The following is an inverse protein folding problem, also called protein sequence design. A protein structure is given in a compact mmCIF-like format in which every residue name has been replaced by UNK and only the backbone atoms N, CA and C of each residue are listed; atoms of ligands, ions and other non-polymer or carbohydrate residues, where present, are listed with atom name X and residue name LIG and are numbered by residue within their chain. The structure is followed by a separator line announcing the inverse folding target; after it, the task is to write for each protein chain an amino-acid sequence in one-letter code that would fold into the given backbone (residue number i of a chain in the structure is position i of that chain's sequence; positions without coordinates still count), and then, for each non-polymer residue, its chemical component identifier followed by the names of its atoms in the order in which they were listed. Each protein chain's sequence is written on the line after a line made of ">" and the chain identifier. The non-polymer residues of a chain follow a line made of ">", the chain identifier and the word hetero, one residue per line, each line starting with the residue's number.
data_IF_112397729474
#
_entry.id   IF_112397729474
#
_cell.length_a   1.000
_cell.length_b   1.000
_cell.length_c   1.000
_cell.angle_alpha   90.00
_cell.angle_beta   90.00
_cell.angle_gamma   90.00
#
_symmetry.space_group_name_H-M   'P 1'
#
loop_
_entity.id
_entity.type
_entity.pdbx_description
1 polymer ?
#
# COMPACT_ATOMS: atom_id res chain seq x y z
N UNK A 1 -21.57 -7.05 -22.01
CA UNK A 1 -21.53 -8.31 -21.09
C UNK A 1 -22.51 -8.78 -20.45
N UNK A 2 -22.89 -10.12 -21.11
CA UNK A 2 -24.17 -10.67 -20.52
C UNK A 2 -24.66 -10.51 -18.59
N UNK A 3 -23.64 -10.94 -17.90
CA UNK A 3 -23.97 -11.15 -16.28
C UNK A 3 -22.85 -9.91 -15.42
N UNK A 4 -23.11 -9.57 -14.37
CA UNK A 4 -22.61 -8.53 -13.48
C UNK A 4 -22.97 -8.97 -12.25
N UNK A 5 -22.41 -8.89 -11.29
CA UNK A 5 -22.07 -8.69 -9.86
C UNK A 5 -22.55 -7.32 -9.05
N UNK A 6 -23.18 -7.08 -8.28
CA UNK A 6 -23.82 -5.64 -8.21
C UNK A 6 -23.13 -5.75 -6.77
N UNK A 7 -22.81 -4.79 -6.09
CA UNK A 7 -22.75 -4.99 -4.32
C UNK A 7 -22.63 -3.22 -3.38
N UNK A 8 -23.57 -3.18 -2.65
CA UNK A 8 -23.96 -1.85 -2.13
C UNK A 8 -24.19 -1.72 -0.76
N UNK A 9 -24.13 -0.62 -0.38
CA UNK A 9 -24.11 -0.45 1.32
C UNK A 9 -24.51 1.47 1.41
N UNK A 10 -25.43 1.93 2.39
CA UNK A 10 -25.52 2.83 2.69
C UNK A 10 -25.60 3.20 4.70
N UNK A 11 -24.85 4.61 5.12
CA UNK A 11 -25.34 4.20 6.24
C UNK A 11 -25.53 5.82 6.71
N UNK A 12 -25.47 6.06 7.89
CA UNK A 12 -25.55 7.51 8.45
C UNK A 12 -24.68 7.59 9.91
N UNK A 13 -23.88 8.92 9.90
CA UNK A 13 -23.22 9.01 11.14
C UNK A 13 -24.37 9.44 12.26
N UNK A 14 -25.21 8.27 12.74
CA UNK A 14 -26.27 9.16 13.74
C UNK A 14 -27.44 8.66 12.94
N UNK A 15 -28.62 8.26 13.18
CA UNK A 15 -29.48 7.86 12.62
C UNK A 15 -31.05 8.12 12.80
N UNK A 16 -31.07 9.66 12.54
CA UNK A 16 -31.07 10.07 11.42
C UNK A 16 -29.35 11.02 11.39
N UNK A 17 -28.59 11.19 10.59
CA UNK A 17 -27.43 11.90 10.42
C UNK A 17 -26.67 12.27 9.45
N UNK A 18 -25.50 12.81 9.00
CA UNK A 18 -24.75 12.58 7.73
C UNK A 18 -24.61 11.27 7.17
N UNK A 19 -25.40 11.47 5.90
CA UNK A 19 -25.35 10.29 5.04
C UNK A 19 -24.56 9.68 3.55
N UNK A 20 -24.28 8.49 3.68
CA UNK A 20 -23.89 8.47 2.17
C UNK A 20 -23.76 6.98 1.66
N UNK A 21 -23.80 6.45 0.40
CA UNK A 21 -23.96 5.00 -0.21
C UNK A 21 -22.90 5.19 -0.90
N UNK A 22 -22.33 3.75 -1.03
CA UNK A 22 -21.14 2.98 -2.07
C UNK A 22 -22.11 2.10 -2.36
N UNK A 23 -21.91 2.24 -3.56
CA UNK A 23 -22.11 0.67 -4.93
C UNK A 23 -20.37 0.52 -6.08
N UNK A 24 -20.57 -0.53 -5.96
CA UNK A 24 -19.67 -1.71 -6.99
C UNK A 24 -20.37 -2.65 -7.82
N UNK A 25 -20.04 -2.19 -9.31
CA UNK A 25 -20.46 -3.52 -10.40
C UNK A 25 -19.20 -4.03 -10.64
N UNK A 26 -18.84 -5.60 -10.41
CA UNK A 26 -17.90 -6.68 -10.89
C UNK A 26 -18.44 -7.03 -11.85
N UNK A 27 -16.93 -7.95 -12.38
CA UNK A 27 -17.16 -8.71 -13.82
C UNK A 27 -18.27 -9.97 -12.92
N UNK A 28 -19.02 -11.02 -13.34
CA UNK A 28 -19.57 -11.99 -13.03
C UNK A 28 -18.38 -12.85 -12.00
N UNK A 29 -17.21 -13.05 -12.34
CA UNK A 29 -16.20 -13.92 -11.57
C UNK A 29 -15.44 -13.31 -10.41
N UNK A 30 -16.43 -11.77 -10.13
CA UNK A 30 -16.09 -10.73 -9.44
C UNK A 30 -14.62 -10.57 -9.16
N UNK A 31 -13.75 -10.86 -10.95
CA UNK A 31 -11.92 -10.79 -10.31
C UNK A 31 -11.91 -9.33 -11.27
N UNK A 32 -12.83 -8.60 -11.61
CA UNK A 32 -12.68 -6.51 -11.82
C UNK A 32 -14.33 -5.89 -11.51
N UNK A 33 -13.47 -4.42 -11.25
CA UNK A 33 -14.15 -3.56 -10.78
C UNK A 33 -14.66 -3.35 -12.46
N UNK A 34 -15.76 -2.87 -12.43
CA UNK A 34 -16.44 -2.03 -13.92
C UNK A 34 -16.66 -0.86 -13.49
N UNK A 35 -17.62 -0.34 -12.30
CA UNK A 35 -17.86 0.73 -12.65
C UNK A 35 -17.64 0.91 -10.58
N UNK A 36 -17.92 1.85 -9.96
CA UNK A 36 -18.10 2.72 -9.03
C UNK A 36 -19.27 3.93 -8.52
N UNK A 37 -19.88 3.84 -7.90
CA UNK A 37 -20.33 5.10 -7.52
C UNK A 37 -20.38 5.18 -5.68
N UNK A 38 -20.31 6.79 -5.72
CA UNK A 38 -20.85 7.04 -4.18
C UNK A 38 -21.24 8.25 -4.10
N UNK A 39 -21.71 8.65 -3.34
CA UNK A 39 -22.45 10.16 -3.36
C UNK A 39 -23.21 10.48 -1.30
N UNK A 40 -22.38 11.63 -1.14
CA UNK A 40 -23.31 12.10 -0.17
C UNK A 40 -24.40 12.08 -0.14
N UNK A 41 -25.54 11.80 0.97
CA UNK A 41 -26.58 12.47 1.03
C UNK A 41 -27.58 13.82 2.27
N UNK A 42 -26.45 14.44 2.48
CA UNK A 42 -26.90 15.39 3.61
C UNK A 42 -27.13 14.51 4.63
N UNK A 43 -28.45 14.65 5.47
CA UNK A 43 -29.04 14.21 6.71
C UNK A 43 -30.25 13.44 6.28
N UNK A 44 -29.89 11.77 6.43
CA UNK A 44 -30.49 11.06 5.95
C UNK A 44 -30.78 9.36 7.13
N UNK A 45 -31.56 8.58 6.72
CA UNK A 45 -31.65 7.62 7.56
C UNK A 45 -30.58 6.33 7.12
N UNK A 46 -29.83 5.68 8.01
CA UNK A 46 -29.09 4.03 7.21
C UNK A 46 -30.09 3.51 6.20
N UNK A 47 -31.61 3.65 6.52
CA UNK A 47 -32.04 2.49 5.17
C UNK A 47 -32.44 3.33 3.85
N UNK A 48 -32.22 4.77 3.89
CA UNK A 48 -32.43 5.83 2.88
C UNK A 48 -31.15 5.66 2.25
N UNK A 49 -30.09 5.39 2.75
CA UNK A 49 -28.80 5.58 2.30
C UNK A 49 -28.75 4.09 1.60
N UNK A 50 -28.68 2.98 1.78
CA UNK A 50 -28.94 1.92 1.99
C UNK A 50 -29.73 1.84 0.40
N UNK A 51 -30.84 2.11 0.50
CA UNK A 51 -31.43 2.42 -0.80
C UNK A 51 -31.15 3.16 -2.10
N UNK A 52 -30.64 3.99 -1.60
CA UNK A 52 -29.75 5.15 -2.64
C UNK A 52 -28.58 4.13 -3.12
N UNK A 53 -27.74 3.46 -2.38
CA UNK A 53 -26.62 2.56 -2.65
C UNK A 53 -26.91 1.39 -3.99
N UNK A 54 -28.57 1.06 -3.25
CA UNK A 54 -28.95 -0.11 -4.43
C UNK A 54 -29.24 0.62 -5.77
N UNK A 55 -29.79 1.69 -5.98
CA UNK A 55 -30.44 2.46 -7.16
C UNK A 55 -29.44 2.88 -7.60
N UNK A 56 -28.13 3.00 -7.27
CA UNK A 56 -26.52 3.87 -8.04
C UNK A 56 -25.57 1.98 -8.45
N UNK A 57 -26.92 1.18 -7.89
CA UNK A 57 -25.22 -0.23 -7.99
C UNK A 57 -26.44 -0.21 -9.27
N UNK A 58 -27.74 -0.42 -9.39
CA UNK A 58 -28.30 -0.48 -10.67
C UNK A 58 -28.26 0.38 -11.83
N UNK A 59 -27.67 1.33 -11.47
CA UNK A 59 -27.32 2.21 -12.70
C UNK A 59 -26.10 2.02 -13.31
N UNK A 60 -25.20 2.10 -12.36
CA UNK A 60 -24.09 1.85 -12.74
C UNK A 60 -23.31 0.20 -13.37
N UNK A 61 -25.00 -0.55 -13.09
CA UNK A 61 -24.26 -2.05 -14.20
C UNK A 61 -25.13 -1.57 -15.56
N UNK A 62 -26.23 -0.79 -15.40
CA UNK A 62 -27.06 -0.37 -16.47
C UNK A 62 -25.99 -0.04 -17.80
N UNK A 63 -24.97 0.87 -17.43
CA UNK A 63 -24.14 2.46 -17.98
C UNK A 63 -22.71 1.21 -18.63
N UNK A 64 -22.49 -0.14 -17.14
CA UNK A 64 -21.44 -0.77 -18.28
C UNK A 64 -22.34 -2.00 -19.13
N UNK A 65 -23.67 -1.60 -19.51
CA UNK A 65 -24.29 -2.50 -20.64
C UNK A 65 -24.58 -4.05 -20.44
N UNK A 66 -24.83 -4.52 -19.06
CA UNK A 66 -25.20 -5.42 -18.39
C UNK A 66 -26.60 -5.91 -18.54
N UNK A 67 -26.70 -7.08 -19.11
CA UNK A 67 -27.99 -7.63 -19.11
C UNK A 67 -29.11 -8.21 -17.71
N UNK A 68 -28.59 -8.92 -16.99
CA UNK A 68 -28.64 -9.76 -15.72
C UNK A 68 -27.44 -8.84 -14.53
N UNK A 69 -27.67 -9.23 -13.49
CA UNK A 69 -27.50 -8.40 -12.35
C UNK A 69 -27.81 -9.56 -10.66
N UNK A 70 -26.83 -9.42 -10.57
CA UNK A 70 -26.70 -10.28 -8.87
C UNK A 70 -26.68 -9.05 -8.24
N UNK A 71 -27.21 -8.59 -7.22
CA UNK A 71 -27.49 -7.81 -6.14
C UNK A 71 -27.34 -8.25 -5.15
N UNK A 72 -25.67 -8.28 -4.72
CA UNK A 72 -25.66 -8.39 -3.01
C UNK A 72 -25.34 -7.52 -1.78
N UNK A 73 -26.20 -7.36 -0.83
CA UNK A 73 -26.23 -6.36 0.27
C UNK A 73 -26.17 -6.93 1.39
N UNK A 74 -25.77 -6.41 2.09
CA UNK A 74 -25.25 -6.51 3.91
C UNK A 74 -26.60 -5.89 4.30
N UNK A 75 -27.89 -5.20 3.78
CA UNK A 75 -28.60 -4.63 4.05
C UNK A 75 -29.73 -6.00 4.33
N UNK A 76 -30.19 -6.89 5.02
CA UNK A 76 -31.29 -7.88 5.05
C UNK A 76 -32.75 -7.07 4.90
N UNK A 77 -32.67 -6.13 4.88
CA UNK A 77 -34.54 -4.83 5.17
C UNK A 77 -34.21 -4.94 3.18
N UNK A 78 -33.12 -3.70 2.93
CA UNK A 78 -33.47 -3.97 1.27
C UNK A 78 -33.42 -5.03 0.52
N UNK A 79 -32.53 -5.94 0.62
CA UNK A 79 -32.84 -7.32 -0.03
C UNK A 79 -34.37 -8.01 -0.14
N UNK A 80 -34.52 -7.76 1.26
CA UNK A 80 -35.92 -8.97 1.61
C UNK A 80 -37.27 -8.19 0.85
N UNK A 81 -36.78 -6.38 1.05
CA UNK A 81 -38.02 -5.99 -0.22
C UNK A 81 -38.35 -5.51 -1.14
N UNK A 82 -36.70 -5.84 -1.67
CA UNK A 82 -36.42 -5.39 -3.26
C UNK A 82 -37.02 -7.15 -3.89
N UNK A 83 -36.66 -8.43 -3.03
CA UNK A 83 -37.44 -9.46 -3.42
C UNK A 83 -38.66 -9.68 -3.16
N UNK A 84 -39.25 -8.53 -2.96
CA UNK A 84 -41.23 -8.57 -2.93
C UNK A 84 -41.31 -10.01 -1.10
N UNK A 85 -40.79 -10.17 -0.22
CA UNK A 85 -40.82 -10.31 0.37
C UNK A 85 -41.56 -9.35 1.95
N UNK A 86 -41.06 -8.63 1.85
CA UNK A 86 -41.53 -7.54 2.62
C UNK A 86 -41.78 -6.15 1.80
N UNK A 87 -43.47 -5.46 2.58
CA UNK A 87 -43.72 -4.33 2.46
C UNK A 87 -42.67 -3.18 2.91
N UNK A 88 -42.29 -2.14 1.80
CA UNK A 88 -42.05 -0.99 2.12
C UNK A 88 -43.04 -0.11 3.04
N UNK A 89 -43.02 0.47 3.85
CA UNK A 89 -44.15 1.49 4.38
C UNK A 89 -43.88 2.51 4.69
N UNK A 90 -42.34 2.72 4.93
CA UNK A 90 -41.65 3.55 5.57
C UNK A 90 -42.08 4.89 4.08
N UNK A 91 -42.71 5.83 4.19
CA UNK A 91 -42.95 7.06 3.22
C UNK A 91 -41.67 7.77 2.33
N UNK A 92 -40.29 7.67 3.23
CA UNK A 92 -38.92 8.20 2.58
C UNK A 92 -38.69 6.96 1.61
N UNK A 93 -38.72 6.01 1.85
CA UNK A 93 -38.41 4.24 1.46
C UNK A 93 -39.43 4.49 0.17
N UNK A 94 -40.44 4.31 0.25
CA UNK A 94 -41.71 4.03 -1.28
C UNK A 94 -40.94 4.88 -2.25
N UNK A 95 -40.40 5.64 -2.61
CA UNK A 95 -40.29 6.30 -3.88
C UNK A 95 -38.49 6.35 -3.84
N UNK A 96 -37.59 5.43 -3.49
CA UNK A 96 -36.55 4.84 -3.40
C UNK A 96 -36.87 3.59 -3.86
N UNK A 97 -37.51 2.82 -3.44
CA UNK A 97 -38.15 1.28 -3.97
C UNK A 97 -38.56 1.09 -5.31
N UNK A 98 -39.79 2.02 -5.42
CA UNK A 98 -40.03 2.53 -6.87
C UNK A 98 -39.10 2.62 -7.84
N UNK A 99 -38.45 3.72 -7.61
CA UNK A 99 -36.83 3.75 -8.52
C UNK A 99 -36.32 2.55 -8.82
N UNK A 100 -35.73 2.07 -7.77
CA UNK A 100 -35.04 0.89 -7.42
C UNK A 100 -35.56 -0.29 -8.38
N UNK A 101 -36.93 -0.62 -8.05
CA UNK A 101 -38.20 -1.69 -9.30
C UNK A 101 -37.93 -1.26 -10.44
N UNK A 102 -37.77 0.08 -11.00
CA UNK A 102 -38.19 0.37 -12.17
C UNK A 102 -36.77 0.57 -13.32
N UNK A 103 -35.39 0.29 -12.25
CA UNK A 103 -34.48 0.22 -12.48
C UNK A 103 -33.98 -1.47 -13.24
N UNK A 104 -34.63 -1.95 -12.09
CA UNK A 104 -34.21 -3.48 -11.86
C UNK A 104 -35.17 -3.81 -13.26
N UNK A 105 -36.44 -3.86 -13.62
CA UNK A 105 -37.06 -4.03 -14.93
C UNK A 105 -36.33 -3.96 -16.20
N UNK A 106 -35.37 -3.33 -16.26
CA UNK A 106 -34.65 -2.45 -17.47
C UNK A 106 -33.39 -3.93 -17.81
N UNK A 107 -33.27 -4.77 -16.83
CA UNK A 107 -32.48 -6.08 -17.11
C UNK A 107 -33.52 -7.27 -17.53
N UNK A 108 -32.65 -7.79 -18.23
CA UNK A 108 -33.35 -9.68 -18.40
C UNK A 108 -33.46 -10.55 -17.26
N UNK A 109 -32.65 -10.31 -16.41
CA UNK A 109 -32.80 -10.55 -14.81
C UNK A 109 -32.30 -9.75 -13.70
N UNK A 110 -32.66 -10.15 -12.70
CA UNK A 110 -31.89 -9.17 -11.43
C UNK A 110 -32.48 -9.99 -10.06
N UNK A 111 -31.25 -10.74 -9.47
CA UNK A 111 -31.13 -12.00 -8.29
C UNK A 111 -30.93 -10.57 -7.11
N UNK A 112 -31.34 -10.87 -5.85
CA UNK A 112 -31.17 -10.11 -4.55
C UNK A 112 -30.41 -10.80 -3.33
N UNK A 113 -29.13 -10.84 -3.15
CA UNK A 113 -28.71 -12.39 -2.02
C UNK A 113 -28.28 -10.97 -1.16
N UNK A 114 -28.72 -11.59 0.76
CA UNK A 114 -27.66 -10.70 1.68
C UNK A 114 -26.62 -12.24 1.79
N UNK A 115 -25.59 -10.95 2.19
CA UNK A 115 -24.55 -10.98 2.46
C UNK A 115 -23.99 -10.73 3.46
N UNK A 116 -22.98 -11.34 4.53
CA UNK A 116 -22.54 -10.57 5.84
C UNK A 116 -21.45 -9.46 5.67
N UNK A 117 -21.60 -8.22 6.44
CA UNK A 117 -20.73 -7.97 6.34
C UNK A 117 -19.36 -7.47 5.56
N UNK A 118 -18.53 -8.22 6.44
CA UNK A 118 -17.22 -8.27 6.08
C UNK A 118 -17.33 -8.99 4.58
N UNK A 119 -18.00 -9.52 3.65
CA UNK A 119 -18.16 -9.78 1.99
C UNK A 119 -18.76 -8.54 1.25
N UNK A 120 -18.91 -7.70 2.02
CA UNK A 120 -19.35 -6.44 1.61
C UNK A 120 -18.70 -4.93 1.89
N UNK A 121 -17.45 -5.72 2.02
CA UNK A 121 -16.48 -4.62 2.60
C UNK A 121 -15.88 -3.34 1.56
N UNK A 122 -16.24 -3.68 0.08
CA UNK A 122 -15.89 -2.50 -1.00
C UNK A 122 -17.21 -1.44 -1.05
N UNK A 123 -18.00 -2.14 -1.02
CA UNK A 123 -19.36 -0.85 -0.77
C UNK A 123 -19.30 -0.10 0.57
N UNK A 124 -18.94 -1.45 1.74
CA UNK A 124 -18.87 -0.37 2.86
C UNK A 124 -18.14 0.84 3.29
N UNK A 125 -17.39 0.47 2.35
CA UNK A 125 -15.53 1.46 2.80
C UNK A 125 -16.65 3.00 1.63
N UNK A 126 -16.53 2.46 0.51
CA UNK A 126 -17.13 4.00 -0.36
C UNK A 126 -18.33 4.50 0.61
N UNK A 127 -19.57 3.85 1.01
CA UNK A 127 -20.48 4.08 1.93
C UNK A 127 -19.78 5.06 3.37
N UNK A 128 -18.57 4.84 3.77
CA UNK A 128 -18.17 5.62 4.89
C UNK A 128 -17.53 6.70 4.28
N UNK A 129 -16.42 6.72 3.17
CA UNK A 129 -15.66 7.31 2.52
C UNK A 129 -17.27 9.22 2.38
N UNK A 130 -18.31 8.35 1.71
CA UNK A 130 -19.43 9.46 1.50
C UNK A 130 -20.25 10.03 3.15
N UNK A 131 -20.30 8.89 3.83
CA UNK A 131 -20.56 9.70 5.04
C UNK A 131 -19.78 10.25 5.83
N UNK A 132 -18.29 10.70 5.58
CA UNK A 132 -17.74 11.12 6.15
C UNK A 132 -17.27 12.46 5.42
N UNK A 133 -17.29 13.11 4.18
CA UNK A 133 -17.35 13.71 3.89
C UNK A 133 -18.88 14.77 3.56
N UNK A 134 -19.74 13.76 3.91
CA UNK A 134 -21.06 14.00 4.81
C UNK A 134 -21.20 15.23 5.49
N UNK A 135 -20.10 14.14 6.61
CA UNK A 135 -20.65 15.33 7.81
C UNK A 135 -19.14 16.67 8.02
N UNK A 136 -18.44 16.23 6.65
CA UNK A 136 -17.70 17.74 6.62
C UNK A 136 -18.37 18.35 5.67
N UNK A 137 -19.23 18.51 4.92
CA UNK A 137 -19.89 19.24 4.21
C UNK A 137 -19.64 19.52 2.51
N UNK A 138 -18.94 18.12 2.24
CA UNK A 138 -18.34 17.89 1.16
C UNK A 138 -19.58 17.12 0.58
N UNK A 139 -19.85 17.97 -0.90
CA UNK A 139 -21.19 16.98 -1.83
C UNK A 139 -20.24 16.37 -2.76
N UNK A 140 -20.08 14.61 -2.22
CA UNK A 140 -19.29 14.12 -3.47
C UNK A 140 -20.10 13.81 -4.72
N UNK A 141 -21.50 14.03 -4.92
CA UNK A 141 -22.16 14.00 -6.06
C UNK A 141 -21.87 15.25 -7.23
N UNK A 142 -20.95 16.23 -6.94
CA UNK A 142 -20.69 16.98 -7.73
C UNK A 142 -19.13 16.36 -8.61
N UNK A 143 -18.42 15.17 -8.12
CA UNK A 143 -17.69 14.82 -8.76
C UNK A 143 -17.91 13.74 -10.24
N UNK A 144 -17.58 14.26 -11.10
CA UNK A 144 -17.51 13.80 -12.28
C UNK A 144 -18.11 11.94 -12.19
N UNK A 145 -19.19 10.97 -12.28
CA UNK A 145 -18.88 9.73 -12.65
C UNK A 145 -17.52 9.12 -13.61
N UNK A 146 -16.62 8.32 -12.85
CA UNK A 146 -15.28 8.00 -13.09
C UNK A 146 -15.99 7.31 -14.87
N UNK A 147 -15.72 7.99 -15.81
CA UNK A 147 -15.67 7.00 -16.88
C UNK A 147 -14.57 5.70 -16.54
N UNK A 148 -14.73 4.44 -17.19
CA UNK A 148 -13.82 3.33 -17.16
C UNK A 148 -12.54 3.90 -17.95
N UNK A 149 -11.85 4.38 -17.23
CA UNK A 149 -10.42 4.15 -17.08
C UNK A 149 -9.74 2.92 -17.75
N UNK A 150 -8.99 2.98 -18.88
CA UNK A 150 -8.30 1.51 -19.30
C UNK A 150 -7.44 1.59 -18.03
N UNK A 151 -6.98 0.18 -17.46
CA UNK A 151 -6.42 -0.02 -16.65
C UNK A 151 -5.15 0.61 -16.84
N UNK A 152 -4.36 1.27 -15.56
CA UNK A 152 -2.94 0.97 -15.62
C UNK A 152 -3.33 1.00 -13.70
N UNK A 153 -2.63 -0.56 -13.14
CA UNK A 153 -3.26 -0.94 -12.44
C UNK A 153 -2.61 -0.50 -10.74
N UNK A 154 -3.71 0.21 -9.87
CA UNK A 154 -3.27 0.63 -8.57
C UNK A 154 -3.49 -0.85 -7.67
N UNK A 155 -2.77 -1.11 -6.74
CA UNK A 155 -2.42 -2.05 -6.48
C UNK A 155 -3.78 -1.60 -5.00
N UNK A 156 -4.54 -2.72 -4.75
CA UNK A 156 -5.78 -2.76 -3.66
C UNK A 156 -5.26 -2.33 -2.43
N UNK A 157 -5.14 -1.16 -1.91
CA UNK A 157 -4.96 -0.05 -0.93
C UNK A 157 -6.00 -0.43 0.02
N UNK A 158 -6.13 -1.61 0.77
CA UNK A 158 -6.73 -1.76 2.34
C UNK A 158 -6.56 -0.91 3.18
N UNK A 159 -5.83 0.00 3.23
CA UNK A 159 -5.29 0.92 3.97
C UNK A 159 -6.10 2.41 4.22
N UNK A 160 -6.92 2.79 3.37
CA UNK A 160 -7.23 3.97 3.30
C UNK A 160 -6.66 4.98 3.21
N UNK A 161 -5.40 4.86 2.79
CA UNK A 161 -4.95 6.28 2.41
C UNK A 161 -4.50 6.90 1.12
N UNK A 162 -4.94 8.55 0.92
CA UNK A 162 -5.11 9.10 -0.43
C UNK A 162 -4.11 9.68 -0.87
N UNK A 163 -4.25 9.60 -2.30
CA UNK A 163 -3.43 10.28 -3.40
C UNK A 163 -2.67 9.06 -3.59
N UNK A 164 -1.97 9.93 -4.86
CA UNK A 164 -0.97 8.67 -5.66
C UNK A 164 0.37 8.86 -4.67
N UNK A 165 0.53 7.34 -4.34
CA UNK A 165 1.55 7.05 -3.29
C UNK A 165 2.62 7.43 -4.00
N UNK A 166 3.85 8.00 -3.08
CA UNK A 166 5.51 8.07 -3.45
C UNK A 166 5.67 6.59 -2.78
N UNK A 167 6.69 5.79 -4.16
CA UNK A 167 6.42 4.39 -3.59
C UNK A 167 7.92 4.11 -4.06
N UNK A 168 8.35 3.29 -3.13
CA UNK A 168 9.93 3.52 -2.79
C UNK A 168 10.27 2.13 -2.83
N UNK A 169 11.01 1.81 -3.68
CA UNK A 169 11.77 0.44 -3.68
C UNK A 169 13.05 0.00 -3.20
N UNK A 170 13.04 -0.47 -1.95
CA UNK A 170 14.57 -0.48 -0.97
C UNK A 170 15.30 -1.55 -1.66
N UNK A 171 16.03 -1.25 -2.43
CA UNK A 171 17.02 -2.58 -2.77
C UNK A 171 18.80 -2.32 -2.18
N UNK A 172 18.81 -3.80 -1.25
CA UNK A 172 20.35 -3.97 -0.55
C UNK A 172 21.01 -3.66 -1.82
N UNK A 173 22.43 -3.41 -1.40
CA UNK A 173 23.61 -3.58 -1.95
C UNK A 173 23.88 -5.19 -2.02
N UNK A 174 24.64 -5.77 -3.24
CA UNK A 174 24.83 -6.69 -3.32
C UNK A 174 25.96 -7.27 -1.75
N UNK A 175 26.55 -8.59 -2.24
CA UNK A 175 27.67 -9.36 -1.50
C UNK A 175 28.94 -8.22 -1.51
N UNK A 176 29.87 -8.04 -0.36
CA UNK A 176 30.46 -7.48 -0.14
C UNK A 176 31.79 -8.50 0.94
N UNK A 177 33.13 -8.68 0.80
CA UNK A 177 33.73 -9.41 1.72
C UNK A 177 33.23 -9.47 3.07
N UNK A 178 33.33 -8.28 3.58
CA UNK A 178 32.44 -8.46 5.04
C UNK A 178 30.90 -9.10 5.04
N UNK A 179 30.49 -9.44 4.16
CA UNK A 179 29.09 -9.83 4.44
C UNK A 179 29.58 -11.17 3.73
N UNK A 180 30.52 -11.68 3.62
CA UNK A 180 30.94 -13.14 3.35
C UNK A 180 30.99 -13.61 5.17
N UNK A 181 31.75 -12.84 6.17
CA UNK A 181 32.13 -13.49 6.87
C UNK A 181 31.23 -13.03 7.73
N UNK A 182 30.49 -12.33 7.40
CA UNK A 182 29.14 -11.95 8.37
C UNK A 182 29.98 -10.81 9.34
N UNK A 183 30.37 -10.03 9.13
CA UNK A 183 31.27 -8.82 9.44
C UNK A 183 30.27 -7.87 9.68
N UNK A 184 30.19 -6.88 10.81
CA UNK A 184 29.48 -5.58 10.93
C UNK A 184 30.28 -4.70 10.05
N UNK A 185 29.52 -4.10 9.30
CA UNK A 185 30.15 -3.34 7.73
C UNK A 185 28.75 -2.25 7.85
N UNK A 186 29.51 -0.76 8.10
CA UNK A 186 29.25 0.32 8.39
C UNK A 186 29.53 1.35 7.60
N UNK A 187 30.36 2.05 8.28
CA UNK A 187 31.08 2.92 6.88
C UNK A 187 32.20 2.91 6.39
N UNK A 188 32.63 1.71 6.56
CA UNK A 188 33.38 0.55 5.72
C UNK A 188 32.93 0.99 4.12
N UNK A 189 33.73 0.91 3.25
CA UNK A 189 33.59 1.32 1.72
C UNK A 189 33.89 0.49 1.21
N UNK A 190 34.37 -1.24 1.24
CA UNK A 190 34.47 -2.26 0.35
C UNK A 190 32.99 -2.68 -1.20
N UNK A 191 34.16 -2.56 -2.34
CA UNK A 191 33.50 -2.91 -3.57
C UNK A 191 32.90 -4.29 -2.90
N UNK A 192 31.74 -4.46 -4.11
CA UNK A 192 31.22 -5.69 -4.01
C UNK A 192 32.17 -6.65 -4.89
N UNK A 193 31.86 -8.35 -4.54
CA UNK A 193 32.74 -9.18 -4.79
C UNK A 193 31.94 -9.24 -6.47
N UNK A 194 32.58 -10.40 -6.87
CA UNK A 194 32.12 -11.05 -8.13
C UNK A 194 30.65 -11.62 -8.01
N UNK A 195 30.21 -12.26 -6.63
CA UNK A 195 29.04 -12.34 -6.56
C UNK A 195 28.18 -11.38 -6.20
N UNK A 196 28.28 -10.64 -5.55
CA UNK A 196 27.77 -9.22 -5.16
C UNK A 196 27.48 -8.38 -6.71
N UNK A 197 28.65 -8.44 -7.80
CA UNK A 197 28.12 -8.16 -8.99
C UNK A 197 27.38 -8.64 -9.67
N UNK A 198 27.21 -9.76 -9.68
CA UNK A 198 26.11 -10.90 -10.06
C UNK A 198 24.77 -10.80 -9.42
N UNK A 199 24.94 -10.42 -8.55
CA UNK A 199 23.61 -9.86 -7.28
C UNK A 199 23.13 -8.85 -8.42
N UNK A 200 23.57 -7.68 -7.75
CA UNK A 200 23.29 -6.73 -8.51
C UNK A 200 23.31 -6.98 -9.80
N UNK A 201 23.82 -7.21 -11.22
CA UNK A 201 22.84 -7.67 -12.31
C UNK A 201 21.75 -8.30 -12.26
N UNK A 202 21.67 -9.18 -11.59
CA UNK A 202 20.40 -9.80 -11.51
C UNK A 202 19.28 -9.17 -10.90
N UNK A 203 19.65 -8.48 -10.09
CA UNK A 203 18.39 -7.50 -9.71
C UNK A 203 18.42 -6.52 -10.60
N UNK A 204 18.84 -5.83 -11.15
CA UNK A 204 19.06 -5.03 -12.54
C UNK A 204 18.15 -5.37 -13.88
N UNK A 205 18.12 -6.71 -13.82
CA UNK A 205 17.14 -7.59 -14.91
C UNK A 205 16.14 -6.88 -14.48
N UNK A 206 16.02 -7.84 -13.54
CA UNK A 206 13.96 -7.05 -12.74
C UNK A 206 13.59 -5.82 -12.93
N UNK A 207 14.45 -5.08 -12.13
CA UNK A 207 14.11 -3.67 -12.06
C UNK A 207 14.49 -2.59 -13.55
N UNK A 208 15.31 -3.12 -14.74
CA UNK A 208 15.44 -2.61 -15.83
C UNK A 208 14.28 -3.25 -16.74
N UNK A 209 13.59 -3.96 -16.37
CA UNK A 209 12.54 -4.06 -17.37
C UNK A 209 11.09 -3.23 -16.88
N UNK A 210 11.04 -2.62 -15.61
CA UNK A 210 9.85 -2.20 -14.80
C UNK A 210 10.25 -0.70 -15.69
N UNK A 211 8.92 -0.08 -16.53
CA UNK A 211 9.06 1.09 -17.06
C UNK A 211 8.49 2.15 -15.67
N UNK A 212 8.35 1.79 -15.01
CA UNK A 212 7.70 2.82 -13.91
C UNK A 212 8.23 3.26 -12.87
N UNK A 213 9.66 3.05 -12.78
CA UNK A 213 11.03 4.01 -12.20
C UNK A 213 11.23 5.27 -12.47
N UNK A 214 10.98 6.12 -11.45
CA UNK A 214 11.28 7.83 -12.52
C UNK A 214 12.50 8.18 -12.07
N UNK A 215 13.03 7.32 -10.82
CA UNK A 215 14.48 8.13 -10.46
C UNK A 215 15.03 6.73 -9.94
N UNK A 216 16.49 7.00 -9.43
CA UNK A 216 16.94 6.36 -8.83
C UNK A 216 18.05 6.90 -7.61
N UNK A 217 17.68 6.29 -6.60
CA UNK A 217 19.01 7.58 -5.38
C UNK A 217 19.49 6.25 -4.74
N UNK A 218 21.09 6.72 -4.16
CA UNK A 218 21.60 5.76 -3.70
C UNK A 218 22.43 5.96 -2.83
N UNK A 219 22.97 5.23 -1.01
CA UNK A 219 24.09 5.33 -0.62
C UNK A 219 25.06 6.02 -1.19
N UNK A 220 25.94 6.73 -0.64
CA UNK A 220 27.75 7.64 -0.67
C UNK A 220 28.23 6.13 -1.38
N UNK A 221 27.70 4.97 0.10
CA UNK A 221 28.94 3.90 -0.61
C UNK A 221 29.57 3.04 -1.55
N UNK A 222 30.26 3.22 -1.86
CA UNK A 222 30.39 1.81 -3.23
C UNK A 222 29.66 0.71 -3.27
N UNK A 223 30.03 -0.35 -2.66
CA UNK A 223 28.88 -1.28 -2.44
C UNK A 223 27.04 -0.77 -2.96
N UNK A 224 26.56 0.41 -2.26
CA UNK A 224 25.41 0.36 -2.84
C UNK A 224 25.31 1.36 -4.02
N UNK A 225 26.29 2.32 -4.77
CA UNK A 225 26.75 2.90 -5.88
C UNK A 225 26.75 1.77 -6.84
N UNK A 226 27.24 1.20 -6.82
CA UNK A 226 27.95 -0.28 -7.55
C UNK A 226 26.61 -0.96 -7.90
N UNK A 227 26.10 -1.18 -6.72
CA UNK A 227 24.44 -2.11 -6.72
C UNK A 227 23.33 -1.39 -7.89
N UNK A 228 23.54 0.42 -7.39
CA UNK A 228 22.66 1.37 -8.33
C UNK A 228 23.10 1.54 -10.02
N UNK A 229 24.31 1.60 -10.11
CA UNK A 229 25.21 1.74 -11.17
C UNK A 229 24.42 0.17 -11.94
N UNK A 230 24.17 -0.77 -12.03
CA UNK A 230 23.83 -1.75 -12.60
C UNK A 230 22.59 -1.71 -13.03
N UNK A 231 21.89 -1.50 -12.42
CA UNK A 231 20.11 -0.55 -12.77
C UNK A 231 20.00 0.56 -13.93
N UNK A 232 21.05 1.86 -12.76
CA UNK A 232 21.09 2.70 -13.83
C UNK A 232 21.42 3.15 -15.55
N UNK A 233 22.42 1.86 -15.56
CA UNK A 233 22.69 1.60 -16.75
C UNK A 233 21.67 1.00 -18.26
N UNK A 234 20.78 0.22 -17.43
CA UNK A 234 19.99 -0.32 -17.89
C UNK A 234 18.72 0.46 -17.78
N UNK A 235 17.98 1.59 -17.40
CA UNK A 235 17.20 2.18 -17.36
C UNK A 235 17.34 4.02 -17.86
N UNK A 236 18.98 4.04 -18.03
CA UNK A 236 19.22 5.22 -18.82
C UNK A 236 18.84 5.92 -18.14
N UNK A 237 18.45 5.89 -16.34
CA UNK A 237 18.72 6.78 -15.68
C UNK A 237 20.11 6.89 -14.76
N UNK A 238 19.99 8.53 -14.04
CA UNK A 238 21.23 8.79 -13.59
C UNK A 238 21.09 8.34 -11.70
N UNK A 239 22.23 8.01 -11.01
CA UNK A 239 22.18 7.82 -9.94
C UNK A 239 22.66 9.01 -9.03
N UNK A 240 21.36 9.59 -8.27
CA UNK A 240 22.21 10.33 -7.07
C UNK A 240 22.54 10.10 -5.96
N UNK A 241 23.27 10.30 -5.23
CA UNK A 241 23.87 10.09 -4.22
C UNK A 241 23.04 11.05 -2.89
N UNK A 242 22.86 9.94 -1.87
CA UNK A 242 21.93 10.30 -0.57
C UNK A 242 22.50 10.12 0.47
N UNK A 243 23.32 10.93 1.82
CA UNK A 243 24.40 10.44 2.34
C UNK A 243 23.81 10.18 3.78
N UNK A 244 22.02 10.70 3.66
CA UNK A 244 21.73 10.14 4.99
C UNK A 244 21.18 8.76 4.69
N UNK A 245 20.98 8.15 3.57
CA UNK A 245 21.38 6.87 3.46
C UNK A 245 22.36 5.75 3.70
N UNK A 246 23.74 6.18 4.27
CA UNK A 246 24.30 5.67 4.73
C UNK A 246 24.22 4.74 5.71
N UNK A 247 24.92 3.41 5.66
CA UNK A 247 24.71 2.29 6.56
C UNK A 247 24.98 3.18 8.31
N UNK A 248 24.25 2.39 9.31
CA UNK A 248 25.25 2.59 10.30
C UNK A 248 26.21 2.81 10.75
N UNK A 249 26.64 3.96 11.55
CA UNK A 249 28.23 3.38 11.91
C UNK A 249 28.73 2.66 13.04
N UNK A 250 28.84 1.41 12.81
CA UNK A 250 29.61 0.36 14.03
C UNK A 250 30.72 0.75 14.70
N UNK A 251 31.30 2.16 14.48
CA UNK A 251 32.61 2.26 15.00
C UNK A 251 33.21 1.61 15.76
N UNK A 252 34.10 0.57 16.81
CA UNK A 252 35.32 0.23 17.26
C UNK A 252 34.98 -1.77 16.92
N UNK A 253 32.99 -1.78 16.39
CA UNK A 253 32.72 -2.83 15.80
C UNK A 253 32.80 -2.95 14.17
N UNK A 254 33.32 -2.31 13.76
CA UNK A 254 33.34 -2.29 12.52
C UNK A 254 34.45 -3.70 12.27
N UNK A 255 34.32 -4.56 10.64
CA UNK A 255 35.18 -5.47 10.75
C UNK A 255 35.28 -6.47 11.17
N UNK A 256 34.68 -6.43 13.02
CA UNK A 256 34.26 -7.65 13.12
C UNK A 256 33.03 -8.64 13.40
N UNK A 257 33.35 -9.92 14.28
CA UNK A 257 31.74 -10.60 13.40
C UNK A 257 31.34 -10.39 15.29
N UNK A 258 30.13 -10.84 15.00
CA UNK A 258 29.13 -10.67 15.86
C UNK A 258 29.33 -11.33 17.33
N UNK A 259 30.45 -12.42 17.32
CA UNK A 259 31.38 -13.01 18.30
C UNK A 259 32.17 -12.47 18.88
N UNK A 260 33.29 -11.89 18.57
CA UNK A 260 34.13 -10.96 18.08
C UNK A 260 33.73 -9.67 18.93
N UNK A 261 32.44 -8.63 19.11
CA UNK A 261 31.99 -7.89 19.26
C UNK A 261 31.86 -8.06 20.90
N UNK A 262 30.40 -9.10 20.75
CA UNK A 262 30.14 -9.53 21.89
C UNK A 262 31.12 -10.00 23.02
N UNK A 263 32.21 -10.50 22.81
CA UNK A 263 33.66 -10.25 23.81
C UNK A 263 34.15 -9.84 23.79
N UNK A 264 34.48 -8.32 23.25
CA UNK A 264 35.42 -7.38 22.86
C UNK A 264 34.29 -6.23 24.37
N UNK A 265 32.75 -6.42 24.22
CA UNK A 265 32.49 -5.23 24.33
C UNK A 265 30.97 -6.08 25.24
N UNK A 266 31.13 -7.17 26.09
CA UNK A 266 30.26 -8.13 26.18
C UNK A 266 28.70 -6.98 27.24
N UNK A 267 28.93 -6.30 27.89
CA UNK A 267 28.17 -5.63 28.41
C UNK A 267 27.16 -4.36 27.39
N UNK A 268 27.49 -3.81 26.93
CA UNK A 268 27.37 -2.87 25.70
C UNK A 268 26.92 -3.40 24.42
N UNK A 269 27.17 -4.76 24.46
CA UNK A 269 26.98 -5.69 23.01
C UNK A 269 25.46 -6.29 23.41
N UNK A 270 25.34 -6.90 24.84
CA UNK A 270 24.42 -7.37 25.31
C UNK A 270 22.89 -6.46 25.46
N UNK A 271 23.29 -5.04 25.97
CA UNK A 271 22.39 -3.52 25.88
C UNK A 271 21.58 -3.26 24.09
N UNK A 272 23.13 -3.19 23.56
CA UNK A 272 22.54 -2.67 22.07
C UNK A 272 21.67 -4.10 21.10
N UNK A 273 21.39 -5.14 21.84
CA UNK A 273 20.62 -5.91 21.35
C UNK A 273 19.13 -5.72 21.70
N UNK A 274 18.40 -4.82 22.34
CA UNK A 274 17.44 -4.77 23.03
C UNK A 274 17.15 -3.23 23.40
N UNK A 275 17.98 -2.43 22.99
CA UNK A 275 17.66 -0.85 23.35
C UNK A 275 18.42 0.02 22.00
N UNK A 276 17.11 0.87 21.42
CA UNK A 276 18.07 1.36 20.42
C UNK A 276 18.78 2.30 20.64
N UNK A 277 18.99 2.99 21.86
CA UNK A 277 19.30 4.01 22.28
C UNK A 277 21.02 3.81 22.69
N UNK A 278 21.37 2.72 22.42
CA UNK A 278 22.62 1.94 22.94
C UNK A 278 23.31 1.91 21.55
N UNK A 279 24.56 2.47 21.78
CA UNK A 279 25.67 2.66 20.18
C UNK A 279 26.44 1.58 20.36
N UNK A 280 27.33 0.94 19.56
CA UNK A 280 28.69 0.54 19.10
C UNK A 280 29.61 1.78 19.96
N UNK A 281 30.79 0.99 20.66
CA UNK A 281 31.39 2.30 21.07
C UNK A 281 31.97 3.13 19.79
N UNK A 282 31.82 4.52 19.73
CA UNK A 282 32.27 5.57 18.84
C UNK A 282 31.91 5.39 17.74
N UNK A 283 30.37 4.34 17.89
CA UNK A 283 29.56 4.48 16.79
C UNK A 283 28.07 5.53 16.97
N UNK A 284 27.24 4.99 16.18
CA UNK A 284 25.89 5.63 16.23
C UNK A 284 24.92 4.48 17.07
N UNK A 285 23.96 4.64 17.36
CA UNK A 285 22.77 4.30 18.20
C UNK A 285 21.84 3.82 16.59
N UNK A 286 20.62 3.13 17.45
CA UNK A 286 19.75 2.88 16.16
C UNK A 286 18.99 4.69 16.33
N UNK A 287 18.66 5.10 17.33
CA UNK A 287 18.03 6.21 17.86
C UNK A 287 18.87 7.54 16.83
N UNK A 288 20.24 7.76 16.57
CA UNK A 288 20.78 8.56 16.09
C UNK A 288 20.44 8.05 14.55
N UNK A 289 20.65 6.84 14.01
CA UNK A 289 20.55 6.53 12.72
C UNK A 289 18.76 6.78 12.39
N UNK A 290 18.20 6.66 13.10
CA UNK A 290 16.82 7.05 13.00
C UNK A 290 15.94 8.53 12.49
N UNK A 291 16.71 9.64 13.44
CA UNK A 291 16.54 10.90 13.33
C UNK A 291 17.08 11.17 11.64
N UNK A 292 18.15 11.21 11.30
CA UNK A 292 18.82 11.48 9.62
C UNK A 292 18.22 10.31 8.85
N UNK A 293 17.38 8.86 8.75
CA UNK A 293 16.58 8.68 8.20
C UNK A 293 15.27 9.13 8.03
N UNK A 294 14.66 9.50 8.98
CA UNK A 294 13.29 10.21 9.19
C UNK A 294 13.03 11.39 7.79
N UNK A 295 14.31 12.16 8.53
CA UNK A 295 14.42 13.84 7.57
C UNK A 295 14.79 12.99 6.71
N UNK A 296 15.58 12.38 6.11
CA UNK A 296 16.31 11.63 4.71
C UNK A 296 14.98 10.79 3.80
N UNK A 297 13.86 10.28 4.66
CA UNK A 297 12.95 9.84 3.94
C UNK A 297 11.87 11.61 3.77
N UNK A 298 11.59 12.21 4.23
CA UNK A 298 10.85 13.29 3.99
C UNK A 298 11.07 14.34 3.04
N UNK A 299 12.30 13.98 3.06
CA UNK A 299 13.01 14.62 1.66
C UNK A 299 12.93 14.21 0.73
N UNK A 300 13.26 12.97 0.25
CA UNK A 300 12.95 12.27 -0.41
C UNK A 300 11.31 12.33 -1.13
N UNK A 301 10.48 11.88 0.10
CA UNK A 301 9.12 12.05 0.02
C UNK A 301 8.62 13.14 -0.98
N UNK A 302 9.00 14.75 -0.29
CA UNK A 302 9.42 16.20 -0.67
C UNK A 302 9.58 15.74 -2.51
N UNK A 303 10.95 15.60 -2.83
CA UNK A 303 11.58 15.80 -3.84
C UNK A 303 11.00 14.95 -5.36
N UNK A 304 10.22 13.29 -4.26
CA UNK A 304 10.00 12.62 -5.26
C UNK A 304 8.31 12.36 -5.20
N UNK A 305 7.58 13.26 -4.96
CA UNK A 305 6.06 12.97 -4.38
C UNK A 305 5.28 12.53 -5.28
N UNK A 306 4.60 11.54 -5.70
CA UNK A 306 4.01 10.70 -6.35
C UNK A 306 4.64 9.69 -7.52
N UNK A 307 5.91 9.81 -7.22
CA UNK A 307 6.84 9.08 -7.95
C UNK A 307 7.26 7.63 -7.74
N UNK A 308 7.61 6.89 -8.40
CA UNK A 308 8.44 5.36 -7.95
C UNK A 308 9.94 5.78 -7.97
N UNK A 309 10.56 5.68 -6.47
CA UNK A 309 12.10 5.88 -6.42
C UNK A 309 12.54 4.27 -5.83
N UNK A 310 13.66 4.18 -6.81
CA UNK A 310 14.78 3.20 -6.45
C UNK A 310 15.20 3.58 -5.44
N UNK A 311 15.58 3.02 -4.38
CA UNK A 311 16.60 3.55 -3.10
C UNK A 311 17.35 2.29 -3.08
N UNK A 312 18.85 2.54 -3.18
CA UNK A 312 19.82 1.54 -2.89
C UNK A 312 20.69 2.09 -1.49
N UNK A 313 20.76 1.12 -0.97
CA UNK A 313 20.93 1.09 0.31
C UNK A 313 21.51 0.19 1.49
N UNK A 314 21.42 0.06 2.76
CA UNK A 314 22.03 -0.91 3.65
C UNK A 314 20.74 -1.77 4.32
N UNK A 315 21.13 -2.62 5.12
CA UNK A 315 20.20 -3.34 6.56
C UNK A 315 19.68 -2.63 7.16
N UNK A 316 20.10 -1.28 7.93
CA UNK A 316 19.36 -0.45 8.78
C UNK A 316 18.61 0.37 8.51
N UNK A 317 19.21 1.04 7.46
CA UNK A 317 18.56 2.14 6.67
C UNK A 317 16.85 1.34 6.20
N UNK A 318 17.01 0.48 5.44
CA UNK A 318 15.87 -0.50 4.38
C UNK A 318 14.57 -0.99 5.72
N UNK A 319 15.41 -1.39 6.85
CA UNK A 319 14.71 -1.73 7.92
C UNK A 319 13.78 -0.48 9.04
N UNK A 320 14.74 0.63 8.92
CA UNK A 320 13.97 1.91 10.02
C UNK A 320 13.45 2.36 8.43
N UNK A 321 13.26 2.35 7.23
CA UNK A 321 12.24 2.81 6.37
C UNK A 321 10.93 2.21 6.20
N UNK A 322 10.95 0.52 6.41
CA UNK A 322 10.31 -0.55 6.41
C UNK A 322 9.35 -0.04 8.08
N UNK A 323 10.27 -0.09 8.78
CA UNK A 323 9.75 0.66 10.51
C UNK A 323 8.97 1.32 10.60
N UNK A 324 9.40 2.80 10.07
CA UNK A 324 8.14 3.80 9.30
C UNK A 324 7.04 3.64 8.65
N UNK A 325 6.93 2.71 7.48
CA UNK A 325 6.04 2.69 6.97
C UNK A 325 5.24 1.38 7.63
N UNK A 326 5.32 0.34 8.54
CA UNK A 326 4.68 -0.62 9.26
C UNK A 326 3.72 -0.06 10.31
N UNK A 327 4.89 1.79 11.06
CA UNK A 327 3.98 2.05 12.15
C UNK A 327 4.25 1.11 13.02
N UNK A 328 5.69 0.87 13.55
CA UNK A 328 5.74 -0.51 14.50
C UNK A 328 7.25 -0.34 15.50
N UNK A 329 7.31 -0.99 16.66
CA UNK A 329 7.98 -0.29 17.58
C UNK A 329 9.29 -0.74 17.10
N UNK A 330 10.20 -0.40 17.75
CA UNK A 330 11.98 -0.94 17.77
C UNK A 330 12.03 -2.15 17.46
N UNK A 331 11.21 -3.07 17.93
CA UNK A 331 11.23 -4.97 18.00
C UNK A 331 11.74 -4.83 16.58
N UNK A 332 11.25 -4.28 15.71
CA UNK A 332 11.10 -4.83 14.10
C UNK A 332 12.72 -4.98 13.65
N UNK A 333 13.49 -4.31 14.25
CA UNK A 333 15.11 -3.93 13.62
C UNK A 333 15.68 -4.79 14.14
N UNK A 334 15.49 -5.94 15.06
CA UNK A 334 16.36 -6.85 15.35
C UNK A 334 15.41 -8.27 15.08
N UNK A 335 14.13 -8.07 14.52
CA UNK A 335 13.86 -9.58 13.99
C UNK A 335 13.61 -9.45 12.95
N UNK A 336 13.54 -8.08 11.56
CA UNK A 336 13.66 -8.34 10.51
C UNK A 336 14.92 -8.87 9.78
N UNK A 337 14.98 -10.04 9.08
CA UNK A 337 16.13 -10.33 7.98
C UNK A 337 15.86 -9.93 6.78
N UNK A 338 17.09 -8.91 6.29
CA UNK A 338 17.00 -8.67 4.84
C UNK A 338 18.00 -9.50 4.21
N UNK A 339 18.03 -10.33 3.26
CA UNK A 339 19.13 -10.74 2.09
C UNK A 339 20.07 -9.48 1.41
N UNK A 340 21.23 -10.33 0.82
CA UNK A 340 21.80 -9.45 0.05
C UNK A 340 20.98 -9.33 -1.17
N UNK A 341 21.38 -7.69 -1.68
CA UNK A 341 20.38 -7.71 -3.24
C UNK A 341 19.11 -7.92 -2.96
N UNK A 342 18.42 -8.22 -1.78
CA UNK A 342 16.92 -8.22 -2.17
C UNK A 342 16.15 -7.18 -1.93
N UNK A 343 14.61 -7.09 -2.52
CA UNK A 343 14.18 -6.11 -2.77
C UNK A 343 12.91 -5.85 -2.01
N UNK A 344 12.53 -4.61 -1.05
CA UNK A 344 11.05 -4.40 -0.64
C UNK A 344 10.43 -3.75 -1.41
N UNK A 345 9.66 -3.30 -0.91
CA UNK A 345 8.74 -1.71 -1.10
C UNK A 345 7.56 -1.50 -0.37
N UNK A 346 7.73 -0.37 -0.51
CA UNK A 346 7.07 0.55 0.87
C UNK A 346 6.28 1.84 -0.15
N UNK A 347 4.94 1.99 0.12
CA UNK A 347 4.56 3.38 -0.04
C UNK A 347 3.97 4.53 0.70
N UNK A 348 4.09 5.65 0.41
CA UNK A 348 3.99 6.77 1.22
C UNK A 348 2.96 7.64 0.65
N UNK A 349 1.91 7.54 1.36
CA UNK A 349 0.92 8.30 0.90
C UNK A 349 0.78 9.93 1.39
N UNK A 350 0.88 11.07 0.50
CA UNK A 350 0.30 12.54 0.88
C UNK A 350 -0.11 12.99 2.12
N UNK A 351 -1.20 11.79 2.94
CA UNK A 351 -2.16 12.02 3.97
C UNK A 351 -1.05 11.53 5.22
N UNK A 352 0.14 10.68 5.09
CA UNK A 352 0.76 10.56 5.58
C UNK A 352 0.74 8.73 5.71
N UNK A 353 -0.42 8.25 5.71
CA UNK A 353 -0.23 7.01 5.28
C UNK A 353 0.71 5.89 4.75
N UNK A 354 0.79 4.92 5.18
CA UNK A 354 1.84 4.23 4.18
C UNK A 354 1.61 2.65 4.62
N UNK A 355 1.59 2.33 3.28
CA UNK A 355 1.91 0.50 3.37
C UNK A 355 3.17 -0.02 2.69
N UNK A 356 3.49 -1.13 3.43
CA UNK A 356 4.34 -2.51 3.07
C UNK A 356 4.06 -3.16 1.85
N UNK A 357 4.28 -3.02 0.91
CA UNK A 357 3.83 -4.15 -0.76
C UNK A 357 5.16 -5.65 -0.68
N UNK A 358 6.21 -5.27 -0.23
CA UNK A 358 7.04 -6.50 -0.37
C UNK A 358 8.15 -6.35 0.77
N UNK A 359 8.19 -7.22 1.15
CA UNK A 359 9.51 -7.49 1.77
C UNK A 359 10.70 -8.67 1.57
N UNK A 360 11.54 -8.37 1.57
CA UNK A 360 12.39 -9.16 1.19
C UNK A 360 12.53 -10.31 0.19
N UNK A 361 12.02 -9.74 -1.02
CA UNK A 361 12.30 -10.29 -2.31
C UNK A 361 13.75 -11.00 -2.84
N UNK A 362 13.70 -11.93 -3.17
CA UNK A 362 15.14 -12.27 -3.74
C UNK A 362 14.73 -13.61 -5.00
N UNK A 363 13.74 -12.98 -5.43
CA UNK A 363 13.07 -14.23 -6.21
C UNK A 363 14.26 -14.08 -7.84
N UNK A 364 14.67 -12.76 -7.85
CA UNK A 364 15.29 -12.48 -9.06
C UNK A 364 17.04 -13.05 -9.24
N UNK A 365 17.49 -13.54 -7.77
CA UNK A 365 18.17 -14.10 -7.60
C UNK A 365 18.51 -15.50 -7.71
N UNK A 366 19.46 -16.27 -8.54
CA UNK A 366 19.72 -17.69 -8.57
C UNK A 366 19.58 -19.09 -7.34
N UNK A 367 19.03 -19.54 -7.38
CA UNK A 367 18.74 -20.27 -5.81
C UNK A 367 20.51 -20.37 -5.70
N UNK A 368 20.46 -20.29 -4.49
CA UNK A 368 21.63 -20.99 -4.02
C UNK A 368 21.89 -22.27 -4.25
N UNK A 369 22.84 -23.03 -4.93
CA UNK A 369 22.94 -24.50 -5.48
C UNK A 369 23.24 -24.92 -3.78
#
# INVERSE_FOLDING_TARGET
>A
MSRVVAEADGGSRGNPGPAGYGAVVFSADRSQVLAERRASLGVATNNVAEYNGLIAALSAARDVGAREVAVRMDSKLVVEQMSGRWKVKHPDMIPLQRKAAELARGFDSVTYEWIPRAQNSHADALANEAMDAAAEGVDLSELPDAEPAAKEAESPGWTGAMGEPTRVLLLRHGQTPMSVDRRYSGRGNPDLTELGQRQAASAATVLGSRTDIDAIVASPLARARQTASATADRLGLPVTTVDGLIETDFGDWEGLTFTEAMERHPEVHKAWRGDTSVAPPNGESFDAVRVRIEATRDQLLTEYAGKTLLVVTHVTPIKMLLQLALDVGPSLLYRLHLDLASLSIAEFYPDGGASVRLVNDTSHLASPA
#
